data_IF_137325952277
#
_entry.id   IF_137325952277
#
_cell.length_a   1.000
_cell.length_b   1.000
_cell.length_c   1.000
_cell.angle_alpha   90.00
_cell.angle_beta   90.00
_cell.angle_gamma   90.00
#
_symmetry.space_group_name_H-M   'P 1'
#
loop_
_entity.id
_entity.type
_entity.pdbx_description
1 polymer ?
#
# COMPACT_ATOMS: atom_id res chain seq x y z
N UNK A 1 -5.98 5.40 -7.94
CA UNK A 1 -4.56 6.19 -8.02
C UNK A 1 -3.42 6.22 -8.75
N UNK A 2 -3.10 7.49 -8.94
CA UNK A 2 -1.77 7.18 -9.82
C UNK A 2 -0.35 6.60 -9.38
N UNK A 3 0.16 5.42 -9.95
CA UNK A 3 1.14 4.94 -9.07
C UNK A 3 2.45 6.01 -8.22
N UNK A 4 2.43 5.78 -7.41
CA UNK A 4 3.87 6.10 -6.93
C UNK A 4 4.42 5.36 -5.65
N UNK A 5 6.18 5.27 -5.94
CA UNK A 5 7.00 4.26 -5.14
C UNK A 5 6.39 5.09 -3.46
N UNK A 6 6.08 5.97 -3.31
CA UNK A 6 5.97 6.64 -2.10
C UNK A 6 4.40 6.43 -1.44
N UNK A 7 3.60 6.09 -2.47
CA UNK A 7 2.17 5.83 -1.96
C UNK A 7 2.31 4.41 -1.82
N UNK A 8 3.28 3.66 -2.54
CA UNK A 8 3.08 2.18 -1.97
C UNK A 8 3.91 1.93 -0.41
N UNK A 9 4.68 2.80 -0.30
CA UNK A 9 6.01 2.85 0.94
C UNK A 9 4.81 3.38 2.09
N UNK A 10 3.52 4.19 1.95
CA UNK A 10 2.78 4.56 2.78
C UNK A 10 2.04 3.77 3.13
N UNK A 11 1.82 2.55 1.65
CA UNK A 11 0.55 1.42 2.39
C UNK A 11 1.56 0.33 3.14
N UNK A 12 2.97 0.09 3.28
CA UNK A 12 3.57 -0.62 3.59
C UNK A 12 3.66 -0.27 5.33
N UNK A 13 3.20 1.08 5.28
CA UNK A 13 3.93 1.60 7.15
C UNK A 13 2.16 2.27 7.72
N UNK A 14 1.39 2.05 6.63
CA UNK A 14 0.04 2.75 6.80
C UNK A 14 -0.83 2.09 7.95
N UNK A 15 -0.31 1.03 8.29
CA UNK A 15 -1.22 0.11 9.32
C UNK A 15 -1.43 0.16 10.78
N UNK A 16 0.25 0.74 11.29
CA UNK A 16 0.14 1.35 12.62
C UNK A 16 -0.89 2.66 12.43
N UNK A 17 -1.86 3.22 13.14
CA UNK A 17 -2.86 3.78 13.62
C UNK A 17 -2.28 4.18 14.87
N UNK A 18 -1.43 4.17 15.87
CA UNK A 18 -0.77 4.28 17.27
C UNK A 18 0.49 5.27 16.96
N UNK A 19 1.24 5.43 15.69
CA UNK A 19 2.41 6.30 15.47
C UNK A 19 1.41 7.26 15.04
N UNK A 20 1.28 8.53 15.44
CA UNK A 20 0.61 10.03 14.62
C UNK A 20 1.70 9.92 13.49
N UNK A 21 2.99 9.62 13.52
CA UNK A 21 4.15 10.03 13.04
C UNK A 21 4.46 8.77 11.35
N UNK A 22 4.40 9.85 10.08
CA UNK A 22 4.65 8.79 9.17
C UNK A 22 6.18 8.61 9.27
N UNK A 23 6.66 9.62 9.56
CA UNK A 23 8.29 9.38 9.41
C UNK A 23 8.85 8.55 10.76
N UNK A 24 7.95 8.37 11.99
CA UNK A 24 8.81 7.21 12.34
C UNK A 24 8.78 5.90 12.09
N UNK A 25 7.12 5.49 11.41
CA UNK A 25 6.79 4.20 10.71
C UNK A 25 7.61 4.08 9.30
N UNK A 26 8.03 4.85 8.90
CA UNK A 26 8.70 4.92 7.95
C UNK A 26 10.49 4.22 8.75
N UNK A 27 10.84 5.44 9.09
CA UNK A 27 12.26 4.80 10.06
C UNK A 27 12.27 3.63 10.68
N UNK A 28 10.98 3.40 11.13
CA UNK A 28 11.28 1.67 12.19
C UNK A 28 10.30 0.14 11.16
N UNK A 29 9.13 0.68 10.58
CA UNK A 29 8.41 -0.30 9.98
C UNK A 29 8.58 -0.31 8.20
N UNK A 30 9.30 0.49 7.51
CA UNK A 30 9.44 0.44 6.03
C UNK A 30 10.48 -1.13 6.31
N UNK A 31 10.05 -2.19 6.02
CA UNK A 31 11.23 -3.47 5.91
C UNK A 31 10.92 -4.00 4.44
N UNK A 32 12.00 -4.76 3.89
CA UNK A 32 12.27 -5.96 2.74
C UNK A 32 10.87 -6.69 2.55
N UNK A 33 10.41 -6.65 1.61
CA UNK A 33 9.81 -7.77 1.11
C UNK A 33 10.09 -9.28 0.98
N UNK A 34 9.36 -10.26 1.63
CA UNK A 34 10.03 -11.61 1.82
C UNK A 34 8.84 -12.34 1.08
N UNK A 35 7.47 -11.88 0.90
CA UNK A 35 6.53 -13.01 0.58
C UNK A 35 5.62 -12.41 -0.14
N UNK A 36 4.97 -12.86 -1.25
CA UNK A 36 3.21 -12.36 -1.78
C UNK A 36 2.44 -13.19 -1.97
N UNK A 37 1.20 -12.69 -1.52
CA UNK A 37 -0.07 -13.82 -1.35
C UNK A 37 -0.85 -12.99 -2.41
N UNK A 38 -2.20 -13.47 -2.59
CA UNK A 38 -3.46 -13.40 -2.96
C UNK A 38 -4.25 -12.29 -1.91
N UNK A 39 -4.57 -11.40 -2.00
CA UNK A 39 -5.65 -10.65 -1.34
C UNK A 39 -6.91 -11.29 -0.94
N UNK A 40 -7.33 -12.22 -1.78
CA UNK A 40 -8.67 -13.13 -1.62
C UNK A 40 -7.87 -14.43 -1.48
N UNK A 41 -7.80 -14.89 -0.57
CA UNK A 41 -7.39 -16.68 -1.01
C UNK A 41 -8.57 -17.67 -1.24
N UNK A 42 -7.97 -18.42 -2.29
CA UNK A 42 -9.09 -18.95 -3.47
C UNK A 42 -9.31 -18.48 -4.15
N UNK A 43 -10.57 -19.25 -4.62
CA UNK A 43 -11.59 -18.97 -5.41
C UNK A 43 -12.65 -17.77 -5.14
N UNK A 44 -13.03 -17.48 -4.01
CA UNK A 44 -14.24 -17.39 -3.33
C UNK A 44 -13.67 -15.71 -2.63
N UNK A 45 -15.29 -14.99 -2.77
CA UNK A 45 -14.96 -14.13 -1.36
C UNK A 45 -16.46 -13.98 -0.74
N UNK A 46 -16.68 -13.21 0.11
CA UNK A 46 -18.34 -12.64 1.08
C UNK A 46 -18.19 -11.64 1.23
N UNK A 47 -19.02 -10.70 0.50
CA UNK A 47 -19.82 -9.29 0.63
C UNK A 47 -20.75 -9.45 1.31
N UNK A 48 -21.03 -8.29 2.11
CA UNK A 48 -22.39 -8.02 2.39
C UNK A 48 -23.22 -6.81 1.25
N UNK A 49 -24.21 -7.82 0.76
CA UNK A 49 -25.39 -7.39 -0.32
C UNK A 49 -26.62 -6.40 0.04
N UNK A 50 -26.24 -4.87 0.15
CA UNK A 50 -26.94 -3.84 0.40
C UNK A 50 -28.86 -4.49 0.00
N UNK A 51 -28.34 -4.43 -1.06
CA UNK A 51 -30.26 -4.79 -2.03
C UNK A 51 -31.26 -5.96 -0.88
N UNK A 52 -29.94 -7.17 -0.10
CA UNK A 52 -30.91 -8.51 0.17
C UNK A 52 -30.47 -8.10 1.91
N UNK A 53 -29.37 -7.10 2.76
CA UNK A 53 -29.44 -7.23 3.98
C UNK A 53 -28.63 -8.39 4.45
N UNK A 54 -28.37 -9.38 3.08
CA UNK A 54 -27.49 -11.19 3.69
C UNK A 54 -26.47 -10.84 2.76
N UNK A 55 -25.31 -11.52 3.52
CA UNK A 55 -23.78 -12.04 2.96
C UNK A 55 -23.70 -13.22 1.77
N UNK A 56 -23.27 -12.55 0.71
CA UNK A 56 -23.78 -13.48 -0.36
C UNK A 56 -22.07 -13.77 -0.78
N UNK A 57 -22.07 -14.76 -1.52
CA UNK A 57 -20.37 -15.59 -1.61
C UNK A 57 -20.40 -15.19 -3.65
N UNK A 58 -19.33 -14.47 -3.48
CA UNK A 58 -18.67 -14.34 -5.12
C UNK A 58 -17.85 -15.74 -5.08
N UNK A 59 -17.71 -16.10 -6.54
CA UNK A 59 -17.08 -17.44 -6.69
C UNK A 59 -16.27 -17.24 -8.22
N UNK A 60 -15.58 -17.06 -8.39
CA UNK A 60 -14.70 -16.70 -10.07
C UNK A 60 -13.61 -18.26 -10.39
N UNK A 61 -13.46 -18.47 -11.32
CA UNK A 61 -12.66 -19.65 -12.17
C UNK A 61 -11.54 -18.73 -12.53
N UNK A 62 -11.33 -17.57 -12.53
CA UNK A 62 -10.00 -16.62 -13.29
C UNK A 62 -10.11 -15.51 -12.79
N UNK A 63 -9.01 -14.52 -13.42
CA UNK A 63 -9.08 -13.27 -12.78
C UNK A 63 -9.96 -12.33 -13.91
N UNK A 64 -10.15 -12.60 -14.94
CA UNK A 64 -11.31 -11.63 -15.33
C UNK A 64 -12.86 -11.87 -15.26
N UNK A 65 -13.38 -13.06 -14.60
CA UNK A 65 -14.25 -13.66 -14.29
C UNK A 65 -14.45 -12.78 -12.56
N UNK A 66 -13.35 -13.04 -12.03
CA UNK A 66 -13.17 -12.43 -10.42
C UNK A 66 -13.24 -10.81 -10.46
N UNK A 67 -12.52 -9.88 -11.63
CA UNK A 67 -13.02 -8.46 -12.05
C UNK A 67 -14.01 -8.23 -11.99
N UNK A 68 -15.27 -9.21 -12.73
CA UNK A 68 -16.27 -8.92 -13.72
C UNK A 68 -17.42 -8.96 -11.85
N UNK A 69 -17.07 -10.06 -11.70
CA UNK A 69 -17.72 -10.84 -9.94
C UNK A 69 -17.80 -8.99 -8.91
N UNK A 70 -16.35 -8.43 -9.42
CA UNK A 70 -16.11 -7.63 -8.02
C UNK A 70 -16.86 -6.28 -8.40
N UNK A 71 -16.70 -6.20 -9.89
CA UNK A 71 -17.35 -4.50 -10.58
C UNK A 71 -19.02 -4.71 -10.13
N UNK A 72 -19.45 -5.86 -10.55
CA UNK A 72 -20.96 -6.47 -10.21
C UNK A 72 -21.03 -5.78 -8.42
N UNK A 73 -20.56 -6.92 -7.65
CA UNK A 73 -20.75 -6.25 -6.28
C UNK A 73 -20.67 -4.73 -5.68
N UNK A 74 -19.55 -4.12 -6.28
CA UNK A 74 -18.89 -2.49 -6.06
C UNK A 74 -20.06 -1.48 -6.53
N UNK A 75 -20.79 -1.80 -8.10
CA UNK A 75 -21.83 -1.38 -8.06
C UNK A 75 -23.05 -1.44 -7.48
N UNK A 76 -23.58 -1.87 -6.81
CA UNK A 76 -24.60 -2.21 -5.91
C UNK A 76 -24.10 -1.75 -4.43
N UNK A 77 -23.12 -1.58 -3.99
CA UNK A 77 -22.34 -0.74 -2.80
C UNK A 77 -22.42 0.69 -2.82
N UNK A 78 -21.58 0.81 -4.18
CA UNK A 78 -22.03 2.61 -4.59
C UNK A 78 -23.43 2.95 -5.21
N UNK A 79 -24.21 2.29 -5.83
CA UNK A 79 -25.74 2.43 -5.62
C UNK A 79 -26.13 2.68 -4.24
N UNK A 80 -26.50 1.55 -3.40
CA UNK A 80 -26.93 2.19 -1.85
C UNK A 80 -25.76 3.37 -1.27
N UNK A 81 -24.95 3.40 -1.26
CA UNK A 81 -23.76 4.10 -0.68
C UNK A 81 -24.48 6.22 -0.89
N UNK A 82 -24.35 6.03 -2.31
CA UNK A 82 -25.50 7.12 -2.67
C UNK A 82 -26.71 7.51 -2.27
N UNK A 83 -27.70 6.50 -2.26
CA UNK A 83 -29.11 5.83 -1.23
C UNK A 83 -28.55 6.90 0.04
N UNK A 84 -27.77 6.39 0.66
CA UNK A 84 -27.11 6.93 1.97
C UNK A 84 -26.69 8.24 1.89
N UNK A 85 -26.20 8.76 1.16
CA UNK A 85 -25.57 10.00 0.89
C UNK A 85 -26.92 10.78 0.85
N UNK A 86 -27.76 10.92 -0.34
CA UNK A 86 -29.19 11.46 0.01
C UNK A 86 -29.95 11.40 0.78
N UNK A 87 -30.25 10.57 1.76
CA UNK A 87 -30.98 10.05 3.23
C UNK A 87 -30.00 10.94 4.14
N UNK A 88 -28.83 10.90 4.25
CA UNK A 88 -28.32 11.59 5.24
C UNK A 88 -28.34 12.97 5.44
N UNK A 89 -28.26 13.72 3.89
CA UNK A 89 -28.85 15.25 3.77
C UNK A 89 -29.96 15.69 4.10
N UNK A 90 -30.74 14.57 3.72
CA UNK A 90 -32.21 15.02 4.09
C UNK A 90 -32.59 15.09 5.70
N UNK A 91 -31.88 14.14 6.10
CA UNK A 91 -31.86 14.26 7.55
C UNK A 91 -31.27 15.41 8.73
N UNK A 92 -30.17 15.90 7.71
CA UNK A 92 -29.30 17.08 8.86
C UNK A 92 -29.74 18.59 8.15
N UNK A 93 -30.19 18.94 7.12
CA UNK A 93 -30.90 19.72 6.32
C UNK A 93 -32.76 20.17 6.86
N UNK A 94 -33.05 18.51 6.88
CA UNK A 94 -34.57 18.66 7.33
C UNK A 94 -35.38 19.44 8.84
N UNK A 95 -34.61 18.83 9.09
CA UNK A 95 -34.53 18.98 10.91
C UNK A 95 -33.91 20.37 11.49
N UNK A 96 -34.06 21.09 10.85
CA UNK A 96 -32.93 22.45 11.51
C UNK A 96 -33.54 23.28 12.78
N UNK A 97 -35.05 22.61 13.02
CA UNK A 97 -36.08 23.20 14.35
C UNK A 97 -36.14 22.30 15.40
N UNK A 98 -35.19 21.13 15.02
CA UNK A 98 -35.35 19.52 16.29
C UNK A 98 -33.65 19.70 16.63
N UNK A 99 -33.22 19.88 18.41
CA UNK A 99 -32.22 19.43 18.41
C UNK A 99 -32.15 17.80 19.15
N UNK A 100 -32.85 17.41 18.52
CA UNK A 100 -32.63 15.58 18.56
C UNK A 100 -31.37 15.02 17.64
N UNK A 101 -30.46 13.87 18.32
CA UNK A 101 -29.70 13.10 17.96
C UNK A 101 -29.87 12.67 16.11
N UNK A 102 -29.85 12.85 15.22
CA UNK A 102 -30.13 12.34 14.02
C UNK A 102 -29.19 10.86 13.54
N UNK A 103 -30.08 10.12 13.64
CA UNK A 103 -29.10 8.93 13.30
C UNK A 103 -28.93 8.63 11.83
N UNK A 104 -27.73 8.79 11.24
CA UNK A 104 -27.26 8.43 9.84
C UNK A 104 -26.80 6.99 9.98
N UNK A 105 -27.17 7.02 8.45
CA UNK A 105 -26.83 5.59 7.99
C UNK A 105 -25.50 5.82 7.75
N UNK A 106 -24.93 4.51 7.67
CA UNK A 106 -23.44 4.06 6.88
C UNK A 106 -23.13 3.80 5.93
N UNK A 107 -22.18 3.92 5.42
CA UNK A 107 -21.52 3.76 3.88
C UNK A 107 -20.71 2.58 4.04
N UNK A 108 -21.28 1.70 2.85
CA UNK A 108 -20.16 0.81 3.45
C UNK A 108 -18.78 0.62 2.44
N UNK A 109 -18.07 -0.25 2.60
CA UNK A 109 -16.66 -0.29 1.89
C UNK A 109 -16.92 -1.06 0.43
N UNK A 110 -16.12 -0.43 -0.58
CA UNK A 110 -16.22 -1.39 -1.42
C UNK A 110 -15.36 -2.55 -1.57
N UNK A 111 -15.19 -3.83 -1.97
CA UNK A 111 -14.26 -4.37 -2.66
C UNK A 111 -12.93 -3.96 -3.15
N UNK A 112 -12.09 -4.33 -2.59
CA UNK A 112 -10.75 -4.11 -2.99
C UNK A 112 -10.02 -5.37 -4.58
N UNK A 113 -10.58 -4.15 -5.64
CA UNK A 113 -10.02 -5.18 -7.11
C UNK A 113 -8.88 -5.38 -7.27
N UNK A 114 -7.94 -4.65 -7.12
CA UNK A 114 -6.55 -4.62 -7.48
C UNK A 114 -5.54 -4.95 -6.44
N UNK A 115 -5.19 -5.85 -5.75
CA UNK A 115 -4.20 -5.60 -4.57
C UNK A 115 -4.04 -7.13 -4.19
N UNK A 116 -3.05 -7.11 -3.78
CA UNK A 116 -2.32 -8.67 -2.86
C UNK A 116 -1.27 -8.20 -1.62
N UNK A 117 -1.36 -9.36 -1.24
CA UNK A 117 -0.82 -9.21 0.77
C UNK A 117 0.88 -10.02 0.28
N UNK A 118 1.34 -8.46 1.28
CA UNK A 118 2.81 -9.06 0.92
C UNK A 118 3.18 -9.30 2.46
N UNK A 119 4.46 -10.41 2.81
CA UNK A 119 5.21 -9.98 4.27
C UNK A 119 6.33 -9.38 3.97
N UNK A 120 6.53 -9.37 5.39
CA UNK A 120 8.18 -8.51 5.61
C UNK A 120 9.42 -9.19 6.64
N UNK A 121 10.03 -8.72 5.86
CA UNK A 121 11.53 -9.53 7.03
C UNK A 121 10.96 -9.20 7.95
N UNK A 122 11.52 -9.96 9.11
CA UNK A 122 11.98 -9.31 10.70
C UNK A 122 12.77 -8.42 10.16
N UNK A 123 12.65 -7.37 11.77
CA UNK A 123 13.96 -6.30 11.75
C UNK A 123 15.61 -7.19 11.78
N UNK A 124 16.43 -6.58 11.19
CA UNK A 124 17.99 -6.75 11.59
C UNK A 124 18.70 -6.12 12.93
N UNK A 125 17.99 -4.67 12.64
CA UNK A 125 18.78 -3.81 13.70
C UNK A 125 17.45 -3.74 14.75
N UNK A 126 18.09 -3.65 15.82
CA UNK A 126 17.39 -3.37 16.93
C UNK A 126 16.89 -2.41 17.16
N UNK A 127 15.67 -2.59 17.63
CA UNK A 127 14.54 -1.11 17.53
C UNK A 127 14.45 -1.01 18.85
N UNK A 128 15.10 0.49 18.72
CA UNK A 128 15.06 1.13 20.69
C UNK A 128 13.74 0.72 21.46
N UNK A 129 14.93 0.76 22.55
CA UNK A 129 13.81 0.37 23.86
C UNK A 129 12.66 1.22 24.46
N UNK A 130 12.81 1.87 24.19
CA UNK A 130 11.68 3.57 24.24
C UNK A 130 10.72 3.36 23.29
N UNK A 131 10.83 2.57 22.44
CA UNK A 131 9.58 2.49 21.29
C UNK A 131 8.80 1.32 21.95
N UNK A 132 7.45 1.72 21.23
CA UNK A 132 5.85 0.60 21.69
C UNK A 132 6.69 -0.91 21.29
N UNK A 133 6.05 -1.94 21.95
CA UNK A 133 5.98 -3.33 21.61
C UNK A 133 5.50 -3.26 20.54
N UNK A 134 4.35 -2.88 20.20
CA UNK A 134 3.41 -2.55 19.27
C UNK A 134 4.86 -2.98 17.77
N UNK A 135 5.66 -1.90 17.70
CA UNK A 135 7.07 -1.59 16.68
C UNK A 135 7.46 -2.36 16.14
N UNK A 136 7.56 -3.47 17.65
CA UNK A 136 8.82 -4.30 17.55
C UNK A 136 8.23 -5.62 17.46
N UNK A 137 6.79 -6.33 17.12
CA UNK A 137 5.86 -7.31 16.52
C UNK A 137 5.33 -7.13 15.51
N UNK A 138 5.58 -5.90 14.08
CA UNK A 138 4.96 -5.49 13.56
C UNK A 138 5.01 -6.15 11.70
N UNK A 139 6.30 -7.00 12.15
CA UNK A 139 6.64 -7.48 10.58
C UNK A 139 5.97 -8.95 10.70
N UNK A 140 4.98 -9.80 11.51
CA UNK A 140 4.62 -10.82 10.99
C UNK A 140 3.14 -11.28 10.48
N UNK A 141 2.33 -9.44 10.63
CA UNK A 141 1.45 -10.00 9.51
C UNK A 141 1.27 -9.66 8.09
N UNK A 142 0.86 -10.40 6.87
CA UNK A 142 0.67 -9.82 5.70
C UNK A 142 0.19 -8.51 5.58
N UNK A 143 0.80 -7.82 4.70
CA UNK A 143 0.29 -6.49 4.51
C UNK A 143 -0.63 -6.35 2.79
N UNK A 144 -1.67 -5.87 2.97
CA UNK A 144 -2.19 -5.49 1.49
C UNK A 144 -1.89 -4.24 1.02
N UNK A 145 -1.44 -4.35 -0.04
CA UNK A 145 -1.07 -3.41 -1.23
C UNK A 145 -2.34 -3.51 -2.19
N UNK A 146 -2.65 -2.21 -2.53
CA UNK A 146 -3.95 -2.38 -3.36
C UNK A 146 -3.21 -0.82 -4.55
N UNK A 147 -2.38 -1.66 -5.88
CA UNK A 147 -2.64 -0.42 -6.91
C UNK A 147 -2.29 -1.87 -8.18
N UNK A 148 -3.39 -1.26 -9.33
CA UNK A 148 -3.42 -1.57 -10.20
C UNK A 148 -2.00 -2.24 -10.75
N UNK A 149 -1.03 -1.14 -10.99
CA UNK A 149 0.22 -1.27 -11.52
C UNK A 149 0.37 -2.72 -11.32
N UNK A 150 1.20 -2.25 -10.28
CA UNK A 150 1.74 -3.63 -9.52
C UNK A 150 1.20 -4.84 -9.12
N UNK A 151 -0.19 -4.73 -9.21
CA UNK A 151 -1.24 -6.04 -9.39
C UNK A 151 -0.97 -7.09 -10.63
N UNK A 152 -1.22 -6.01 -11.56
CA UNK A 152 -0.59 -6.75 -12.98
C UNK A 152 0.54 -7.22 -13.34
N UNK A 153 1.61 -6.83 -12.59
CA UNK A 153 3.32 -7.45 -12.82
C UNK A 153 3.29 -8.40 -12.12
N UNK A 154 2.18 -8.46 -11.32
CA UNK A 154 2.49 -9.69 -10.30
C UNK A 154 1.27 -10.86 -10.90
N UNK A 155 0.83 -10.59 -11.33
CA UNK A 155 0.10 -11.38 -12.66
C UNK A 155 0.38 -12.02 -13.24
N UNK A 156 0.96 -11.00 -14.16
CA UNK A 156 2.07 -11.53 -15.43
C UNK A 156 3.25 -12.25 -15.03
N UNK A 157 3.83 -12.45 -13.49
CA UNK A 157 4.97 -13.29 -12.92
C UNK A 157 4.29 -14.67 -12.96
N UNK A 158 3.09 -14.56 -12.48
CA UNK A 158 2.66 -15.83 -12.22
C UNK A 158 2.42 -16.68 -13.25
N UNK A 159 1.79 -15.61 -14.29
CA UNK A 159 1.40 -16.63 -15.79
C UNK A 159 2.28 -16.42 -16.28
N UNK A 160 3.30 -16.07 -16.55
CA UNK A 160 4.51 -16.47 -16.88
C UNK A 160 5.49 -17.75 -16.42
N UNK A 161 5.28 -18.10 -15.43
CA UNK A 161 6.17 -18.52 -14.41
C UNK A 161 6.92 -18.04 -13.83
N UNK A 162 7.57 -16.62 -14.19
CA UNK A 162 8.22 -16.44 -13.15
C UNK A 162 8.93 -16.58 -12.04
N UNK A 163 9.97 -16.56 -11.38
CA UNK A 163 10.25 -17.06 -10.20
C UNK A 163 9.96 -16.22 -9.27
N UNK A 164 8.57 -16.26 -7.81
CA UNK A 164 8.63 -15.37 -7.40
C UNK A 164 9.27 -14.22 -6.45
N UNK A 165 10.72 -14.77 -6.43
CA UNK A 165 11.50 -14.50 -6.01
C UNK A 165 12.34 -13.24 -7.32
N UNK A 166 12.63 -13.67 -8.16
CA UNK A 166 12.58 -12.36 -9.07
C UNK A 166 12.27 -11.14 -8.98
N UNK A 167 10.38 -11.60 -8.97
CA UNK A 167 9.38 -10.28 -8.37
C UNK A 167 9.64 -9.56 -7.42
N UNK A 168 9.54 -10.14 -6.26
CA UNK A 168 10.18 -10.07 -5.19
C UNK A 168 11.74 -8.73 -4.99
N UNK A 169 12.72 -9.11 -5.68
CA UNK A 169 13.70 -8.70 -5.59
C UNK A 169 13.79 -7.11 -6.66
N UNK A 170 12.79 -7.56 -7.51
CA UNK A 170 12.76 -6.33 -8.08
C UNK A 170 11.61 -5.41 -7.98
N UNK A 171 10.68 -5.11 -6.47
CA UNK A 171 10.24 -4.84 -5.82
C UNK A 171 10.49 -4.21 -4.91
N UNK A 172 11.68 -5.19 -4.09
CA UNK A 172 12.48 -4.70 -3.35
C UNK A 172 13.50 -3.65 -3.70
N UNK A 173 13.89 -3.54 -4.98
CA UNK A 173 14.84 -2.86 -5.97
C UNK A 173 14.12 -1.16 -5.86
N UNK A 174 12.44 -1.60 -6.39
CA UNK A 174 11.63 -0.25 -6.58
C UNK A 174 11.76 0.65 -5.22
N UNK A 175 11.29 -0.17 -4.41
CA UNK A 175 11.51 0.69 -3.27
C UNK A 175 12.61 1.15 -2.49
N UNK A 176 14.08 0.41 -2.66
CA UNK A 176 15.16 0.61 -2.43
C UNK A 176 15.98 1.84 -3.08
N UNK A 177 16.03 2.01 -4.46
CA UNK A 177 15.75 2.49 -4.98
C UNK A 177 15.38 4.34 -4.81
N UNK A 178 13.88 3.83 -4.63
CA UNK A 178 13.32 5.48 -3.70
C UNK A 178 14.25 5.94 -2.62
N UNK A 179 14.09 5.27 -1.39
CA UNK A 179 15.24 4.89 -0.06
C UNK A 179 16.93 5.66 -0.46
N UNK A 180 17.39 5.01 -1.45
CA UNK A 180 18.70 5.51 -1.85
C UNK A 180 18.63 7.27 -2.54
N UNK A 181 17.98 7.51 -3.43
CA UNK A 181 17.22 9.05 -3.79
C UNK A 181 16.94 10.01 -2.54
N UNK A 182 16.13 9.70 -1.85
CA UNK A 182 15.73 10.51 -0.82
C UNK A 182 16.87 10.89 0.40
N UNK A 183 17.44 9.74 0.51
CA UNK A 183 18.90 10.01 0.80
C UNK A 183 19.81 10.67 0.15
N UNK A 184 20.06 10.71 -1.22
CA UNK A 184 20.85 11.64 -1.82
C UNK A 184 20.62 13.01 -1.83
N UNK A 185 19.41 13.31 -1.94
CA UNK A 185 18.62 14.83 -1.55
C UNK A 185 18.50 14.90 -0.86
N UNK A 186 18.62 14.24 0.43
CA UNK A 186 18.71 14.93 1.86
C UNK A 186 20.50 15.86 2.31
N UNK A 187 21.02 14.70 1.66
CA UNK A 187 22.91 14.87 2.12
C UNK A 187 23.10 16.15 0.88
N UNK A 188 22.38 16.31 -0.51
CA UNK A 188 22.51 17.80 -1.20
C UNK A 188 21.90 18.67 -0.17
N UNK A 189 21.01 18.83 0.35
CA UNK A 189 20.42 19.86 1.51
C UNK A 189 20.80 20.15 2.56
N UNK A 190 21.78 19.44 2.95
CA UNK A 190 22.61 19.44 4.30
C UNK A 190 21.80 19.21 5.48
N UNK A 191 20.50 18.38 5.09
CA UNK A 191 19.79 17.73 6.01
C UNK A 191 20.20 16.21 6.33
N UNK A 192 21.29 15.89 6.25
CA UNK A 192 21.81 14.37 6.26
C UNK A 192 22.38 14.60 7.46
N UNK A 193 21.46 13.70 8.69
CA UNK A 193 22.60 13.24 9.99
C UNK A 193 22.14 11.54 10.37
N UNK A 194 22.44 11.01 11.24
CA UNK A 194 21.91 9.62 11.43
C UNK A 194 20.54 9.48 12.02
N UNK A 195 20.32 10.32 12.21
CA UNK A 195 18.59 10.35 12.69
C UNK A 195 17.92 10.55 11.29
N UNK A 196 18.12 10.68 10.06
CA UNK A 196 17.56 10.53 8.95
C UNK A 196 16.85 9.44 8.50
N UNK A 197 15.56 9.56 8.55
CA UNK A 197 14.18 8.48 8.33
C UNK A 197 14.50 7.26 7.65
N UNK A 198 15.58 7.71 6.59
CA UNK A 198 15.84 6.68 5.25
C UNK A 198 16.93 6.14 5.88
N UNK A 199 17.71 6.54 6.82
CA UNK A 199 18.91 5.71 7.50
C UNK A 199 18.95 4.21 7.77
N UNK A 200 17.99 3.84 8.45
CA UNK A 200 17.30 2.76 9.43
C UNK A 200 16.52 1.74 8.07
N UNK A 201 16.10 1.89 7.14
CA UNK A 201 15.31 1.57 5.67
C UNK A 201 16.22 0.84 5.07
N UNK A 202 17.42 1.90 5.37
CA UNK A 202 18.24 1.77 3.55
C UNK A 202 19.64 0.34 3.96
N UNK A 203 19.77 0.51 5.41
CA UNK A 203 20.65 -0.55 5.67
C UNK A 203 19.60 -2.14 5.80
N UNK A 204 18.32 -1.85 6.68
CA UNK A 204 17.72 -3.12 6.46
C UNK A 204 17.35 -3.99 4.90
N UNK A 205 17.54 -2.74 4.00
CA UNK A 205 17.15 -3.12 2.26
C UNK A 205 18.86 -4.15 2.28
N UNK A 206 19.79 -3.46 2.15
CA UNK A 206 21.11 -3.72 1.67
C UNK A 206 21.48 -4.76 2.43
N UNK A 207 21.17 -5.23 3.85
CA UNK A 207 21.11 -6.43 4.88
C UNK A 207 20.45 -7.91 4.21
N UNK A 208 19.33 -7.38 3.36
CA UNK A 208 18.29 -8.43 2.86
C UNK A 208 19.49 -8.03 1.42
N UNK A 209 19.28 -7.71 0.64
CA UNK A 209 20.26 -8.10 -0.51
C UNK A 209 21.03 -8.93 -0.18
N UNK A 210 22.32 -8.47 0.35
CA UNK A 210 23.29 -9.40 1.16
C UNK A 210 22.91 -10.64 1.46
N UNK A 211 21.85 -11.12 2.28
CA UNK A 211 21.55 -12.41 2.79
C UNK A 211 20.50 -13.22 1.58
N UNK A 212 20.15 -12.49 1.02
CA UNK A 212 19.51 -12.95 -0.44
C UNK A 212 20.59 -14.02 -1.77
N UNK A 213 21.78 -12.81 -1.33
CA UNK A 213 22.54 -13.19 -2.63
C UNK A 213 22.22 -12.26 -3.68
N UNK A 214 21.67 -11.39 -3.53
CA UNK A 214 21.52 -10.33 -4.62
C UNK A 214 22.45 -8.92 -4.69
N UNK A 215 22.85 -8.95 -6.14
CA UNK A 215 23.90 -7.87 -6.53
C UNK A 215 22.54 -6.78 -7.07
N UNK A 216 22.59 -5.83 -5.76
CA UNK A 216 21.83 -4.96 -6.30
C UNK A 216 21.63 -3.85 -7.81
N UNK A 217 23.14 -3.97 -8.27
CA UNK A 217 23.16 -3.17 -9.46
C UNK A 217 22.76 -3.77 -10.04
N UNK A 218 22.33 -5.42 -10.66
CA UNK A 218 21.86 -6.01 -11.46
C UNK A 218 20.13 -6.22 -11.32
N UNK A 219 19.31 -5.68 -10.66
CA UNK A 219 18.27 -5.54 -10.25
C UNK A 219 17.72 -4.82 -10.97
N UNK A 220 16.87 -4.95 -12.31
CA UNK A 220 15.38 -4.00 -12.44
C UNK A 220 14.58 -4.04 -11.59
N UNK A 221 13.96 -2.21 -11.28
CA UNK A 221 12.86 -2.36 -10.96
C UNK A 221 11.74 -2.54 -11.58
N UNK A 222 10.54 -3.23 -10.61
CA UNK A 222 9.34 -3.71 -11.25
C UNK A 222 8.73 -2.13 -12.27
N UNK A 223 8.43 -1.59 -11.80
CA UNK A 223 8.07 -0.43 -12.04
C UNK A 223 9.45 0.90 -12.09
N UNK A 224 9.82 1.71 -13.05
CA UNK A 224 11.41 2.88 -12.70
C UNK A 224 10.53 3.79 -12.37
N UNK A 225 11.20 4.63 -11.46
CA UNK A 225 10.69 5.83 -11.40
C UNK A 225 10.66 6.90 -12.56
N UNK A 226 9.77 7.01 -13.10
CA UNK A 226 9.74 8.39 -14.20
C UNK A 226 10.94 9.41 -13.49
N UNK A 227 12.15 9.79 -14.44
CA UNK A 227 12.78 11.00 -13.61
C UNK A 227 12.02 12.48 -13.86
N UNK A 228 11.38 12.75 -12.76
CA UNK A 228 11.08 13.89 -13.21
C UNK A 228 11.58 15.18 -13.88
N UNK A 229 11.15 15.60 -14.84
CA UNK A 229 12.29 16.96 -16.12
C UNK A 229 12.57 17.44 -14.64
N UNK A 230 13.66 17.58 -14.60
CA UNK A 230 14.61 18.29 -14.59
C UNK A 230 14.08 19.70 -14.67
N UNK A 231 13.72 20.21 -13.43
CA UNK A 231 13.32 21.69 -13.26
C UNK A 231 13.89 22.49 -14.03
N UNK A 232 13.61 22.94 -15.58
CA UNK A 232 14.67 23.94 -15.76
C UNK A 232 13.97 25.13 -15.47
N UNK A 233 15.52 25.70 -14.61
CA UNK A 233 15.54 27.00 -13.75
C UNK A 233 15.35 27.79 -15.59
N UNK A 234 14.63 29.18 -14.99
CA UNK A 234 14.40 29.62 -16.06
C UNK A 234 16.03 30.40 -16.29
N UNK A 235 16.71 30.24 -17.49
CA UNK A 235 18.15 30.65 -17.83
C UNK A 235 17.48 32.66 -17.81
N UNK A 236 18.19 33.26 -17.11
CA UNK A 236 18.72 34.62 -17.77
C UNK A 236 16.96 35.41 -17.20
N UNK A 237 16.99 36.22 -16.43
CA UNK A 237 16.78 37.46 -16.17
C UNK A 237 17.93 38.22 -15.57
N UNK A 238 18.99 38.78 -16.47
CA UNK A 238 20.19 39.96 -16.66
C UNK A 238 18.99 40.99 -17.27
#
# INVERSE_FOLDING_TARGET
>A
MSFTVMNIIRQLVAYDSRSESLDDRIRYCLLPITGVEPLYPGNKTRFDNPKTGKKETLKWVNEDERLDMFRIANRRIEEYNYEVDSYNLVQLWGNEDKMHEVELKEKLPTLNTYGFNVSLTEPNIQIPNDLSDELRIFHRDPRPIYDETLHKTWLDAIDQKCLIDDWISQFNKMIFNRIQRNINEAKKLGSWDEGNIWNRPNKEFINWFHIEGFEQKYIYPLVPESEAPARIAPEGAG
#
